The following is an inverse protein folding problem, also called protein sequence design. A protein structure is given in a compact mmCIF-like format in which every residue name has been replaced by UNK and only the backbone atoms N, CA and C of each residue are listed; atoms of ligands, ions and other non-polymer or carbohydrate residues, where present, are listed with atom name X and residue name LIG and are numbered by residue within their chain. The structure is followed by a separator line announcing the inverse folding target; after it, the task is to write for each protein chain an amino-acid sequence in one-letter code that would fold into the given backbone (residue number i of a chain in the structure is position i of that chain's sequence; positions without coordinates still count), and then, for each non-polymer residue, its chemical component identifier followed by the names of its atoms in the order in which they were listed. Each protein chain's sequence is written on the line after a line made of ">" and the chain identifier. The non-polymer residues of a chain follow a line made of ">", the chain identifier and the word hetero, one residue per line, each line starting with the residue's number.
data_IF_631427465914
#
_entry.id   IF_631427465914
#
_cell.length_a   1.000
_cell.length_b   1.000
_cell.length_c   1.000
_cell.angle_alpha   90.00
_cell.angle_beta   90.00
_cell.angle_gamma   90.00
#
_symmetry.space_group_name_H-M   'P 1'
#
loop_
_entity.id
_entity.type
_entity.pdbx_description
1 polymer ?
#
# COMPACT_ATOMS: atom_id res chain seq x y z
N UNK A 1 -19.56 8.63 7.78
CA UNK A 1 -18.46 9.49 7.20
C UNK A 1 -17.03 8.24 6.95
N UNK A 2 -16.59 7.84 5.90
CA UNK A 2 -15.80 6.94 5.92
C UNK A 2 -14.42 7.50 5.50
N UNK A 3 -13.62 7.14 6.22
CA UNK A 3 -11.92 6.91 5.61
C UNK A 3 -11.87 5.89 4.96
N UNK A 4 -10.99 6.59 3.93
CA UNK A 4 -10.41 5.83 2.47
C UNK A 4 -8.73 5.66 2.27
N UNK A 5 -8.75 4.88 1.93
CA UNK A 5 -6.66 4.74 1.61
C UNK A 5 -6.89 4.52 0.08
N UNK A 6 -6.04 4.96 -1.03
CA UNK A 6 -5.83 4.33 -1.87
C UNK A 6 -4.54 4.29 -2.34
N UNK A 7 -4.13 2.82 -3.25
CA UNK A 7 -2.73 2.20 -3.22
C UNK A 7 -2.91 1.40 -4.24
N UNK A 8 -1.02 1.24 -4.19
CA UNK A 8 -1.14 0.00 -4.65
C UNK A 8 -0.91 -1.46 -4.33
N UNK A 9 -1.58 -2.79 -4.46
CA UNK A 9 -1.91 -3.47 -3.41
C UNK A 9 -0.78 -4.51 -3.95
N UNK A 10 0.23 -4.72 -2.72
CA UNK A 10 1.12 -6.49 -2.69
C UNK A 10 0.33 -7.40 -1.89
N UNK A 11 0.91 -8.56 -2.42
CA UNK A 11 1.01 -9.76 -1.59
C UNK A 11 2.07 -9.13 -0.65
N UNK A 12 1.90 -10.68 0.28
CA UNK A 12 3.02 -10.27 1.47
C UNK A 12 4.28 -10.80 1.02
N UNK A 13 3.87 -12.04 0.11
CA UNK A 13 5.05 -12.79 -1.24
C UNK A 13 6.16 -11.87 -1.87
N UNK A 14 5.23 -10.85 -2.54
CA UNK A 14 5.70 -9.71 -3.73
C UNK A 14 6.72 -8.76 -2.51
N UNK A 15 5.96 -8.10 -1.49
CA UNK A 15 6.44 -7.55 -0.53
C UNK A 15 7.85 -7.93 0.32
N UNK A 16 7.73 -9.17 0.43
CA UNK A 16 9.13 -9.81 0.69
C UNK A 16 10.54 -9.92 -0.35
N UNK A 17 9.46 -10.49 -1.69
CA UNK A 17 10.59 -10.43 -2.65
C UNK A 17 11.29 -9.45 -2.64
N UNK A 18 10.55 -8.12 -2.62
CA UNK A 18 10.91 -6.84 -2.93
C UNK A 18 12.14 -6.37 -2.01
N UNK A 19 11.93 -6.80 -0.78
CA UNK A 19 12.66 -6.41 0.80
C UNK A 19 14.19 -7.69 0.25
N UNK A 20 14.03 -8.91 -0.07
CA UNK A 20 14.74 -9.54 -0.07
C UNK A 20 15.38 -9.02 -1.18
N UNK A 21 15.29 -8.59 -2.85
CA UNK A 21 15.97 -7.81 -3.42
C UNK A 21 17.08 -6.91 -3.03
N UNK A 22 16.27 -5.74 -2.03
CA UNK A 22 17.40 -4.70 -1.35
C UNK A 22 18.60 -5.44 -0.55
N UNK A 23 18.72 -6.43 -0.87
CA UNK A 23 19.71 -7.07 0.65
C UNK A 23 19.32 -6.14 2.17
N UNK A 24 18.32 -6.25 2.21
CA UNK A 24 17.80 -5.08 3.27
C UNK A 24 17.56 -5.90 4.46
N UNK A 25 18.21 -5.26 5.52
CA UNK A 25 18.71 -6.07 6.79
C UNK A 25 17.44 -7.11 7.32
N UNK A 26 16.37 -6.70 7.01
CA UNK A 26 15.29 -7.48 7.37
C UNK A 26 14.23 -8.23 6.42
N UNK A 27 14.73 -8.66 5.65
CA UNK A 27 14.57 -9.52 4.59
C UNK A 27 13.70 -11.27 5.50
N UNK A 28 14.47 -11.25 6.76
CA UNK A 28 13.71 -12.86 7.54
C UNK A 28 12.27 -11.75 8.71
N UNK A 29 12.03 -10.56 8.65
CA UNK A 29 11.43 -9.99 9.25
C UNK A 29 9.92 -10.65 8.99
N UNK A 30 9.24 -10.86 10.38
CA UNK A 30 8.00 -11.46 10.45
C UNK A 30 7.34 -10.59 9.75
N UNK A 31 5.80 -11.08 9.11
CA UNK A 31 4.96 -10.91 8.14
C UNK A 31 4.01 -9.66 8.79
N UNK A 32 3.83 -9.55 9.71
CA UNK A 32 3.39 -8.23 10.72
C UNK A 32 4.24 -6.90 10.15
N UNK A 33 5.65 -7.22 10.42
CA UNK A 33 6.56 -6.17 9.91
C UNK A 33 6.66 -5.27 8.65
N UNK A 34 5.89 -5.90 7.79
CA UNK A 34 6.60 -5.85 6.23
C UNK A 34 6.12 -4.64 6.12
N UNK A 35 5.07 -4.31 6.46
CA UNK A 35 4.39 -2.52 5.99
C UNK A 35 4.95 -1.34 6.36
N UNK A 36 5.80 -1.78 7.86
CA UNK A 36 6.76 -1.02 8.81
C UNK A 36 8.46 -0.86 7.96
N UNK A 37 8.63 -2.14 7.66
CA UNK A 37 9.89 -2.02 6.61
C UNK A 37 9.72 -1.59 5.45
N UNK A 38 8.46 -1.24 4.48
CA UNK A 38 8.07 -0.39 3.14
C UNK A 38 8.26 0.94 3.74
N UNK A 39 7.53 1.03 4.82
CA UNK A 39 7.27 2.41 5.47
C UNK A 39 9.08 3.34 5.72
N UNK A 40 10.08 2.48 6.14
CA UNK A 40 11.55 2.91 6.33
C UNK A 40 11.64 3.24 5.03
N UNK A 41 11.51 2.08 4.07
CA UNK A 41 11.78 2.67 2.57
C UNK A 41 11.71 3.86 1.75
N UNK A 42 10.54 4.56 2.29
CA UNK A 42 9.90 5.12 1.83
C UNK A 42 10.09 6.85 2.46
N UNK A 43 10.54 6.52 3.71
CA UNK A 43 11.40 7.76 4.70
C UNK A 43 12.68 8.12 3.75
N UNK A 44 13.26 7.19 3.81
CA UNK A 44 14.50 7.23 3.15
C UNK A 44 14.46 8.13 2.15
N UNK A 45 13.74 7.47 1.40
CA UNK A 45 13.40 8.10 0.15
C UNK A 45 12.96 9.67 0.00
N UNK A 46 12.39 10.16 1.40
CA UNK A 46 11.60 11.27 1.78
C UNK A 46 10.00 10.93 0.82
N UNK A 47 9.71 10.02 0.90
CA UNK A 47 8.50 10.27 0.39
C UNK A 47 7.28 10.04 1.77
N UNK A 48 6.74 11.18 1.88
CA UNK A 48 5.86 11.06 3.12
C UNK A 48 4.63 11.08 3.35
N UNK A 49 4.03 11.18 1.70
CA UNK A 49 2.20 11.09 1.84
C UNK A 49 1.85 9.72 1.74
N UNK A 50 2.88 8.63 0.86
CA UNK A 50 2.57 7.24 0.93
C UNK A 50 3.12 6.37 2.43
N UNK A 51 2.06 5.43 2.49
CA UNK A 51 2.64 4.78 3.69
C UNK A 51 2.09 3.22 3.48
N UNK A 52 2.75 2.26 3.63
CA UNK A 52 2.30 0.74 3.64
C UNK A 52 1.87 0.66 4.93
N UNK A 53 0.26 -0.61 4.52
CA UNK A 53 -0.98 -1.04 5.44
C UNK A 53 -0.85 -2.46 5.02
N UNK A 54 -0.81 -3.35 6.19
CA UNK A 54 -1.55 -4.75 6.25
C UNK A 54 -3.18 -4.72 6.30
N UNK A 55 -3.51 -5.00 5.61
CA UNK A 55 -5.19 -5.05 5.89
C UNK A 55 -5.40 -6.65 5.41
N UNK A 56 -6.93 -7.31 5.70
CA UNK A 56 -7.67 -8.67 4.74
C UNK A 56 -8.07 -7.99 3.79
N UNK A 57 -7.86 -7.36 2.54
CA UNK A 57 -8.89 -6.99 1.34
C UNK A 57 -8.35 -7.59 0.69
N UNK A 58 -9.31 -8.04 -0.25
CA UNK A 58 -11.09 -7.51 0.08
C UNK A 58 -11.77 -8.39 1.25
N UNK A 59 -12.20 -7.53 2.02
CA UNK A 59 -12.54 -7.75 3.85
C UNK A 59 -12.76 -9.05 4.12
N UNK A 60 -12.13 -9.78 4.47
CA UNK A 60 -12.74 -11.34 4.91
C UNK A 60 -11.93 -12.31 4.26
N UNK A 61 -10.78 -11.66 3.29
CA UNK A 61 -9.92 -12.14 2.68
C UNK A 61 -9.11 -12.74 3.69
N UNK A 62 -8.83 -14.35 3.49
CA UNK A 62 -7.75 -15.29 4.35
C UNK A 62 -6.44 -14.82 3.79
N UNK A 63 -6.48 -14.17 2.54
CA UNK A 63 -5.03 -13.72 2.42
C UNK A 63 -4.71 -12.35 2.47
N UNK A 64 -4.01 -11.88 3.82
CA UNK A 64 -3.55 -10.64 3.84
C UNK A 64 -2.54 -9.98 2.92
N UNK A 65 -2.87 -8.55 2.44
CA UNK A 65 -2.13 -7.93 1.55
C UNK A 65 -1.66 -6.33 2.02
N UNK A 66 -0.39 -6.25 1.68
CA UNK A 66 -0.29 -4.98 1.77
C UNK A 66 -0.39 -3.62 0.58
N UNK A 67 -0.67 -2.57 1.34
CA UNK A 67 -1.44 -1.48 0.47
C UNK A 67 -0.55 -0.36 0.72
N UNK A 68 -0.27 0.14 -0.34
CA UNK A 68 0.82 1.52 -0.09
C UNK A 68 0.07 2.70 -0.63
N UNK A 69 -0.86 2.87 0.52
CA UNK A 69 -1.67 3.84 0.91
C UNK A 69 -1.23 5.22 0.68
N UNK A 70 -2.43 6.41 -0.06
CA UNK A 70 -2.25 7.96 0.08
C UNK A 70 -3.64 7.91 1.16
N UNK A 71 -3.22 8.28 1.99
CA UNK A 71 -4.26 9.00 2.94
C UNK A 71 -5.32 9.62 1.96
N UNK A 72 -6.66 9.48 1.73
CA UNK A 72 -7.49 10.72 1.66
C UNK A 72 -8.51 10.40 2.48
N UNK A 73 -8.94 12.05 3.55
CA UNK A 73 -9.87 12.30 4.31
C UNK A 73 -10.88 12.76 3.48
N UNK A 74 -11.78 11.83 3.83
CA UNK A 74 -13.58 12.82 3.72
C UNK A 74 -13.96 12.63 2.86
N UNK A 75 -14.86 11.49 1.97
CA UNK A 75 -15.75 11.52 0.69
C UNK A 75 -17.19 11.93 1.88
N UNK A 76 -17.22 13.38 1.36
CA UNK A 76 -19.06 13.64 2.26
C UNK A 76 -19.93 12.38 1.49
N UNK A 77 -20.14 11.56 0.73
CA UNK A 77 -20.85 11.28 -0.14
C UNK A 77 -21.08 9.70 -0.09
N UNK A 78 -19.29 8.96 0.60
CA UNK A 78 -19.52 7.78 0.86
C UNK A 78 -20.08 7.10 2.01
N UNK A 79 -20.92 5.76 1.73
CA UNK A 79 -21.19 5.29 3.02
C UNK A 79 -20.59 4.37 3.03
N UNK A 80 -20.70 3.47 3.97
CA UNK A 80 -19.76 2.03 4.55
C UNK A 80 -20.00 1.10 3.74
N UNK A 81 -21.21 1.27 2.87
CA UNK A 81 -21.37 0.32 1.28
C UNK A 81 -20.55 0.31 0.23
N UNK A 82 -20.23 2.39 -0.25
CA UNK A 82 -20.09 2.89 -1.31
C UNK A 82 -18.94 3.71 -1.18
N UNK A 83 -18.28 3.95 -1.60
CA UNK A 83 -17.02 4.89 -2.25
C UNK A 83 -16.74 5.39 -3.27
N UNK A 84 -16.19 6.51 -3.64
CA UNK A 84 -15.98 6.86 -5.09
C UNK A 84 -14.27 6.50 -4.81
N UNK A 85 -14.08 5.72 -6.15
CA UNK A 85 -12.77 5.49 -6.87
C UNK A 85 -11.73 7.33 -6.58
N UNK A 86 -10.49 6.79 -5.83
CA UNK A 86 -9.60 7.58 -5.73
C UNK A 86 -8.85 7.51 -7.27
N UNK A 87 -8.32 8.38 -7.58
CA UNK A 87 -7.38 8.19 -9.20
C UNK A 87 -5.83 8.54 -8.46
N UNK A 88 -5.25 7.34 -9.17
CA UNK A 88 -3.64 7.54 -8.91
C UNK A 88 -3.37 8.60 -9.66
N UNK A 89 -2.51 9.75 -9.05
CA UNK A 89 -1.93 10.72 -9.76
C UNK A 89 -0.73 10.73 -10.32
N UNK A 90 0.44 11.49 -11.17
CA UNK A 90 1.05 11.39 -11.72
C UNK A 90 2.37 11.03 -10.70
N UNK A 91 2.37 11.87 -9.37
CA UNK A 91 3.59 11.72 -8.65
C UNK A 91 3.22 10.19 -7.92
N UNK A 92 2.19 9.77 -7.82
CA UNK A 92 1.87 8.35 -7.38
C UNK A 92 2.90 7.51 -8.01
N UNK A 93 2.83 7.85 -9.92
CA UNK A 93 3.24 6.79 -10.99
C UNK A 93 4.55 7.15 -10.92
N UNK A 94 5.13 8.25 -10.36
CA UNK A 94 6.88 8.38 -10.23
C UNK A 94 6.83 7.54 -9.25
N UNK A 95 6.57 7.45 -8.03
CA UNK A 95 6.90 6.66 -6.82
C UNK A 95 6.54 4.88 -7.75
N UNK A 96 5.60 4.34 -8.23
CA UNK A 96 5.60 3.50 -8.70
C UNK A 96 6.89 2.95 -9.89
N UNK A 97 7.14 3.91 -10.88
CA UNK A 97 8.42 3.42 -11.26
C UNK A 97 8.90 2.95 -10.57
N UNK A 98 9.77 4.22 -9.60
CA UNK A 98 10.78 3.39 -8.60
C UNK A 98 10.73 2.10 -7.89
N UNK A 99 9.13 1.99 -7.20
CA UNK A 99 8.93 0.82 -6.87
C UNK A 99 9.25 -0.83 -8.25
N UNK A 100 8.89 -0.33 -8.87
CA UNK A 100 8.92 -1.44 -10.08
C UNK A 100 9.98 -1.70 -10.27
N UNK A 101 11.09 -0.68 -10.74
CA UNK A 101 12.53 -0.91 -10.91
C UNK A 101 13.42 -1.49 -10.41
N UNK A 102 12.94 -1.36 -8.40
CA UNK A 102 13.64 -1.81 -7.26
C UNK A 102 13.42 -3.31 -6.56
N UNK A 103 11.76 -3.39 -6.91
CA UNK A 103 10.83 -4.78 -6.73
C UNK A 103 11.45 -5.64 -7.74
N UNK A 104 11.58 -5.45 -8.61
CA UNK A 104 11.35 -6.01 -10.25
C UNK A 104 10.02 -6.88 -10.49
N UNK A 105 8.84 -5.91 -9.88
CA UNK A 105 7.31 -6.21 -10.25
C UNK A 105 7.31 -5.87 -11.69
N UNK A 106 6.33 -6.27 -11.79
CA UNK A 106 5.62 -6.08 -13.76
C UNK A 106 4.55 -4.93 -13.00
N UNK A 107 4.23 -3.83 -13.63
CA UNK A 107 3.39 -3.26 -13.84
C UNK A 107 1.97 -3.42 -13.38
N UNK A 108 1.81 -4.82 -13.85
CA UNK A 108 0.05 -5.09 -13.82
C UNK A 108 0.19 -5.80 -12.46
N UNK A 109 1.67 -6.37 -11.85
CA UNK A 109 1.81 -6.83 -9.98
C UNK A 109 1.23 -5.85 -9.32
N UNK A 110 0.86 -4.85 -9.57
CA UNK A 110 0.78 -3.87 -8.96
C UNK A 110 -0.37 -3.00 -9.02
N UNK A 111 -1.98 -3.44 -9.05
CA UNK A 111 -3.22 -2.97 -9.40
C UNK A 111 -3.31 -1.47 -8.26
N UNK A 112 -3.89 -0.41 -9.05
CA UNK A 112 -4.01 0.87 -7.93
C UNK A 112 -5.66 0.62 -7.56
N UNK A 113 -6.08 0.74 -6.50
CA UNK A 113 -7.25 0.07 -5.23
C UNK A 113 -7.59 1.33 -4.44
N UNK A 114 -8.89 1.38 -4.44
CA UNK A 114 -9.51 2.19 -3.07
C UNK A 114 -10.25 1.47 -2.47
N UNK A 115 -10.15 1.65 -1.38
CA UNK A 115 -10.39 0.50 -0.13
C UNK A 115 -10.98 1.16 0.55
N UNK A 116 -11.66 0.77 1.68
CA UNK A 116 -12.15 1.61 3.29
C UNK A 116 -11.11 1.70 4.31
N UNK A 117 -10.87 2.61 4.93
CA UNK A 117 -9.79 2.73 5.71
C UNK A 117 -9.90 1.37 6.71
N UNK A 118 -8.67 0.42 6.94
CA UNK A 118 -8.80 -0.80 7.82
C UNK A 118 -9.10 -0.26 9.65
N UNK A 119 -8.15 1.51 9.79
CA UNK A 119 -7.72 1.61 10.57
C UNK A 119 -9.25 2.04 11.36
N UNK A 120 -10.32 2.67 10.54
CA UNK A 120 -11.43 3.79 11.36
C UNK A 120 -10.69 4.90 12.08
N UNK A 121 -9.42 4.65 11.85
CA UNK A 121 -9.10 6.23 13.68
C UNK A 121 -9.41 7.28 12.32
N UNK A 122 -10.07 8.13 13.57
CA UNK A 122 -10.78 9.71 13.24
C UNK A 122 -9.22 10.53 13.78
#
# INVERSE_FOLDING_TARGET
>A
MVFKIAGWVFSFEQARAWLKKQDHPYQHSPDEFLATELNFWFRERKIDYLWAVGTDYPRGSMQPVIVLARRRREDPKSTVSRFYRVRELDADREVKKQVLEESGLNDEDLPWVTVADPFFEY
#
